data_IF_930201678579
#
_entry.id   IF_930201678579
#
_cell.length_a   1.000
_cell.length_b   1.000
_cell.length_c   1.000
_cell.angle_alpha   90.00
_cell.angle_beta   90.00
_cell.angle_gamma   90.00
#
_symmetry.space_group_name_H-M   'P 1'
#
loop_
_entity.id
_entity.type
_entity.pdbx_description
1 polymer ?
#
# COMPACT_ATOMS: atom_id res chain seq x y z
N UNK A 1 24.86 -20.54 -5.42
CA UNK A 1 23.99 -20.59 -4.27
C UNK A 1 24.20 -20.37 -2.99
N UNK A 2 24.41 -18.48 -2.86
CA UNK A 2 24.84 -17.73 -1.93
C UNK A 2 23.85 -17.72 -0.80
N UNK A 3 24.39 -17.36 0.76
CA UNK A 3 24.09 -16.77 1.89
C UNK A 3 23.65 -15.76 2.41
N UNK A 4 22.59 -14.69 2.16
CA UNK A 4 22.97 -13.59 2.34
C UNK A 4 22.21 -13.53 3.72
N UNK A 5 23.15 -13.20 4.94
CA UNK A 5 22.36 -12.45 5.97
C UNK A 5 22.07 -10.99 6.20
N UNK A 6 20.89 -10.80 7.00
CA UNK A 6 20.39 -10.06 6.75
C UNK A 6 20.42 -9.24 8.67
N UNK A 7 20.56 -8.17 8.79
CA UNK A 7 20.88 -7.95 9.94
C UNK A 7 19.57 -5.74 10.52
N UNK A 8 19.19 -6.28 11.10
CA UNK A 8 18.29 -4.73 11.50
C UNK A 8 18.09 -4.53 13.08
N UNK A 9 18.55 -3.37 13.17
CA UNK A 9 18.69 -3.08 14.89
C UNK A 9 17.64 -1.83 14.65
N UNK A 10 17.20 -1.50 16.23
CA UNK A 10 16.40 -0.43 16.31
C UNK A 10 16.67 0.58 17.44
N UNK A 11 16.47 1.17 18.38
CA UNK A 11 16.76 2.25 19.58
C UNK A 11 16.35 1.58 20.19
N UNK A 12 15.28 0.63 20.04
CA UNK A 12 14.76 -0.28 21.67
C UNK A 12 15.02 -1.66 21.22
N UNK A 13 15.99 -2.34 20.23
CA UNK A 13 17.07 -3.53 19.97
C UNK A 13 18.18 -3.24 19.44
N UNK A 14 18.70 -3.22 20.34
CA UNK A 14 20.51 -2.26 19.36
C UNK A 14 21.12 -4.12 19.42
N UNK A 15 20.20 -5.13 19.24
CA UNK A 15 21.28 -6.68 19.86
C UNK A 15 22.12 -6.54 18.35
N UNK A 16 23.29 -5.47 17.77
CA UNK A 16 23.65 -5.73 16.69
C UNK A 16 24.82 -7.13 16.72
N UNK A 17 25.37 -6.96 17.72
CA UNK A 17 26.50 -8.22 17.78
C UNK A 17 26.32 -9.36 17.76
N UNK A 18 24.84 -9.80 18.49
CA UNK A 18 24.81 -11.18 18.94
C UNK A 18 23.95 -11.66 17.21
N UNK A 19 22.99 -10.52 16.73
CA UNK A 19 22.67 -11.17 15.05
C UNK A 19 23.76 -11.58 14.44
N UNK A 20 25.21 -10.44 14.22
CA UNK A 20 26.31 -10.78 13.49
C UNK A 20 26.80 -12.18 13.77
N UNK A 21 27.16 -12.38 14.94
CA UNK A 21 27.25 -13.46 15.46
C UNK A 21 27.03 -15.07 14.87
N UNK A 22 25.95 -14.86 15.03
CA UNK A 22 24.53 -16.00 14.55
C UNK A 22 24.55 -16.53 13.16
N UNK A 23 24.70 -15.01 12.28
CA UNK A 23 24.75 -15.21 10.98
C UNK A 23 26.57 -15.56 10.24
N UNK A 24 26.94 -15.01 11.34
CA UNK A 24 29.12 -15.25 10.83
C UNK A 24 28.73 -17.12 11.21
N UNK A 25 28.52 -17.49 11.97
CA UNK A 25 28.04 -18.85 12.56
C UNK A 25 27.37 -19.63 11.47
N UNK A 26 26.89 -18.91 11.25
CA UNK A 26 25.85 -19.85 10.08
C UNK A 26 26.49 -20.27 8.74
N UNK A 27 27.61 -19.27 8.60
CA UNK A 27 27.97 -19.35 7.40
C UNK A 27 27.13 -18.36 5.78
N UNK A 28 27.27 -17.19 6.29
CA UNK A 28 26.52 -16.17 5.44
C UNK A 28 27.69 -15.60 4.59
N UNK A 29 27.85 -15.62 3.34
CA UNK A 29 28.83 -14.77 2.61
C UNK A 29 28.67 -13.84 2.26
N UNK A 30 27.67 -13.10 2.33
CA UNK A 30 27.24 -11.42 2.69
C UNK A 30 26.78 -11.63 3.65
N UNK A 31 27.02 -9.96 3.91
CA UNK A 31 26.07 -9.65 5.43
C UNK A 31 25.96 -8.10 5.21
N UNK A 32 24.40 -7.92 5.07
CA UNK A 32 23.50 -6.60 5.10
C UNK A 32 23.04 -5.98 6.17
N UNK A 33 23.24 -4.82 6.45
CA UNK A 33 22.50 -4.37 7.51
C UNK A 33 21.60 -2.87 7.65
N UNK A 34 20.66 -2.87 8.11
CA UNK A 34 19.69 -1.65 8.49
C UNK A 34 19.76 -0.97 9.83
N UNK A 35 19.84 0.11 9.86
CA UNK A 35 20.30 0.52 11.35
C UNK A 35 19.19 1.87 11.45
N UNK A 36 17.88 1.62 12.19
CA UNK A 36 16.71 2.40 12.44
C UNK A 36 16.56 3.34 13.44
N UNK A 37 16.91 4.77 13.10
CA UNK A 37 17.35 5.58 14.83
C UNK A 37 15.86 6.44 14.00
N UNK A 38 14.64 6.21 15.10
CA UNK A 38 13.65 7.14 15.00
C UNK A 38 12.59 6.93 14.41
N UNK A 39 11.32 7.89 14.17
CA UNK A 39 9.93 7.34 14.05
C UNK A 39 9.80 7.95 12.32
N UNK A 40 10.89 8.74 11.51
CA UNK A 40 11.29 9.12 10.62
C UNK A 40 11.75 8.22 9.65
N UNK A 41 11.31 7.09 9.53
CA UNK A 41 12.19 6.16 8.68
C UNK A 41 11.61 6.88 7.42
N UNK A 42 12.51 7.33 6.27
CA UNK A 42 11.92 7.47 4.96
C UNK A 42 11.56 5.97 4.26
N UNK A 43 11.06 5.29 3.97
CA UNK A 43 11.13 4.20 3.36
C UNK A 43 11.86 3.75 1.62
N UNK A 44 12.71 4.88 1.46
CA UNK A 44 13.62 4.70 0.02
C UNK A 44 14.28 3.52 0.44
N UNK A 45 14.92 2.76 -0.25
CA UNK A 45 15.29 1.58 -0.29
C UNK A 45 16.22 1.17 1.34
N UNK A 46 15.80 0.03 1.76
CA UNK A 46 16.18 -0.46 2.57
C UNK A 46 17.41 -1.20 2.26
N UNK A 47 18.45 -1.92 3.15
CA UNK A 47 19.30 -2.65 2.69
C UNK A 47 18.95 -4.25 2.45
N UNK A 48 17.28 -4.46 2.88
CA UNK A 48 16.71 -5.51 2.92
C UNK A 48 16.51 -5.52 1.28
N UNK A 49 15.94 -4.60 0.49
CA UNK A 49 15.37 -4.09 -0.44
C UNK A 49 16.33 -4.73 -1.41
N UNK A 50 17.41 -4.17 -1.17
CA UNK A 50 18.91 -3.92 -2.00
C UNK A 50 19.35 -5.47 -1.74
N UNK A 51 19.49 -6.05 -0.97
CA UNK A 51 19.91 -7.56 -0.98
C UNK A 51 18.76 -8.68 -1.61
N UNK A 52 17.59 -8.18 -1.60
CA UNK A 52 16.38 -9.17 -2.42
C UNK A 52 16.77 -8.83 -3.79
N UNK A 53 17.09 -7.66 -3.88
CA UNK A 53 17.24 -7.49 -5.32
C UNK A 53 18.11 -8.06 -6.19
N UNK A 54 19.13 -8.59 -5.30
CA UNK A 54 20.15 -8.98 -5.69
C UNK A 54 20.84 -10.86 -5.84
N UNK A 55 19.59 -10.70 -4.76
CA UNK A 55 19.46 -12.49 -4.56
C UNK A 55 18.90 -13.12 -6.40
N UNK A 56 19.24 -14.66 -6.77
CA UNK A 56 18.36 -15.09 -7.50
C UNK A 56 18.33 -16.31 -7.55
N UNK A 57 17.39 -17.37 -7.90
CA UNK A 57 17.06 -18.11 -7.77
C UNK A 57 17.81 -19.46 -7.06
N UNK A 58 17.11 -20.16 -5.93
CA UNK A 58 18.64 -20.85 -5.09
C UNK A 58 19.44 -20.23 -4.15
N UNK A 59 19.32 -18.69 -4.35
CA UNK A 59 20.19 -18.36 -3.01
C UNK A 59 19.44 -18.26 -1.63
N UNK A 60 19.96 -18.33 -0.20
CA UNK A 60 19.37 -18.18 0.88
C UNK A 60 19.48 -16.57 1.67
N UNK A 61 18.34 -16.82 1.86
CA UNK A 61 18.62 -15.06 2.74
C UNK A 61 18.44 -15.37 4.38
N UNK A 62 19.38 -15.29 5.06
CA UNK A 62 19.74 -15.77 6.35
C UNK A 62 18.84 -14.31 7.57
N UNK A 63 18.08 -15.05 8.10
CA UNK A 63 17.88 -13.75 9.96
C UNK A 63 18.16 -14.33 10.74
N UNK A 64 18.24 -13.68 11.88
CA UNK A 64 18.32 -14.37 12.85
C UNK A 64 17.02 -14.34 13.48
N UNK A 65 15.83 -13.52 13.35
CA UNK A 65 14.23 -13.95 13.73
C UNK A 65 13.64 -13.03 12.96
N UNK A 66 12.19 -14.07 12.48
CA UNK A 66 11.55 -13.29 11.72
C UNK A 66 10.96 -11.62 11.58
N UNK A 67 11.13 -11.03 13.28
CA UNK A 67 10.83 -9.72 12.80
C UNK A 67 11.76 -9.09 12.65
N UNK A 68 12.95 -9.28 12.14
CA UNK A 68 14.09 -8.61 11.26
C UNK A 68 13.42 -8.04 9.80
N UNK A 69 12.49 -9.42 9.36
CA UNK A 69 11.83 -8.96 7.96
C UNK A 69 11.38 -8.31 8.04
N UNK A 70 10.40 -7.50 8.80
CA UNK A 70 8.68 -6.41 8.76
C UNK A 70 8.69 -6.04 10.42
N UNK A 71 7.69 -5.14 10.09
CA UNK A 71 7.23 -4.44 11.59
C UNK A 71 5.85 -5.05 11.83
N UNK A 72 5.16 -5.57 10.71
CA UNK A 72 4.07 -6.08 10.07
C UNK A 72 3.73 -7.48 9.55
N UNK A 73 2.45 -7.93 10.08
CA UNK A 73 2.22 -9.33 8.96
C UNK A 73 2.46 -8.95 7.73
N UNK A 74 1.55 -8.07 7.45
CA UNK A 74 1.38 -7.69 6.50
C UNK A 74 2.69 -7.51 5.18
N UNK A 75 3.81 -6.93 5.90
CA UNK A 75 5.34 -6.50 5.44
C UNK A 75 5.55 -7.76 5.32
N UNK A 76 5.42 -9.38 6.20
CA UNK A 76 6.06 -10.42 6.26
C UNK A 76 5.37 -11.35 5.59
N UNK A 77 4.22 -11.37 5.31
CA UNK A 77 3.77 -12.09 3.79
C UNK A 77 4.27 -11.78 2.70
N UNK A 78 4.06 -10.09 2.37
CA UNK A 78 4.36 -9.62 0.88
C UNK A 78 6.13 -10.27 0.69
N UNK A 79 7.00 -10.00 1.61
CA UNK A 79 8.24 -10.35 1.52
C UNK A 79 8.57 -11.84 1.26
N UNK A 80 7.73 -13.03 2.36
CA UNK A 80 7.91 -14.55 2.28
C UNK A 80 7.14 -14.84 0.57
N UNK A 81 6.01 -14.05 -0.19
CA UNK A 81 5.82 -14.50 -0.97
C UNK A 81 6.52 -14.38 -2.03
N UNK A 82 7.49 -12.66 -2.13
CA UNK A 82 8.27 -12.23 -3.26
C UNK A 82 9.28 -13.50 -3.55
N UNK A 83 10.10 -13.98 -2.19
CA UNK A 83 10.93 -14.82 -2.34
C UNK A 83 10.34 -15.57 -2.73
N UNK A 84 9.49 -16.69 -2.34
CA UNK A 84 8.97 -18.16 -2.75
C UNK A 84 8.48 -17.55 -4.20
N UNK A 85 7.95 -16.79 -5.03
CA UNK A 85 7.90 -16.37 -5.99
C UNK A 85 9.20 -16.16 -7.07
N UNK A 86 10.35 -16.22 -6.35
CA UNK A 86 11.43 -16.01 -7.19
C UNK A 86 12.52 -17.12 -7.09
N UNK A 87 11.88 -17.77 -6.21
CA UNK A 87 12.40 -19.37 -5.65
C UNK A 87 13.91 -18.84 -4.94
N UNK A 88 14.21 -18.03 -3.80
CA UNK A 88 14.65 -17.54 -3.24
C UNK A 88 14.42 -18.38 -1.74
N UNK A 89 15.43 -19.15 -0.67
CA UNK A 89 15.02 -19.52 -0.01
C UNK A 89 14.86 -18.95 1.27
N UNK A 90 14.41 -18.65 2.55
CA UNK A 90 14.63 -18.44 3.79
C UNK A 90 15.24 -18.80 4.82
N UNK A 91 16.17 -18.92 5.52
CA UNK A 91 16.27 -19.02 6.89
C UNK A 91 15.98 -18.38 8.17
N UNK A 92 15.36 -18.48 9.60
CA UNK A 92 14.97 -17.66 10.15
C UNK A 92 15.66 -18.93 11.64
N UNK A 93 16.68 -18.06 12.18
CA UNK A 93 17.85 -19.27 13.44
C UNK A 93 16.84 -19.23 14.58
N UNK A 94 15.97 -18.25 14.96
CA UNK A 94 15.37 -18.28 16.04
C UNK A 94 14.10 -19.36 16.42
N UNK A 95 13.25 -19.56 14.97
CA UNK A 95 12.39 -20.15 14.92
C UNK A 95 12.73 -21.46 14.54
N UNK A 96 14.00 -21.61 13.94
CA UNK A 96 14.51 -22.76 13.30
C UNK A 96 13.50 -23.03 12.31
N UNK A 97 13.23 -22.05 11.38
CA UNK A 97 12.80 -22.27 9.67
C UNK A 97 13.86 -22.30 9.35
N UNK A 98 13.43 -23.25 8.14
CA UNK A 98 14.36 -23.57 6.62
C UNK A 98 13.45 -23.77 5.30
N UNK A 99 13.32 -22.95 4.96
CA UNK A 99 12.56 -23.33 3.44
C UNK A 99 13.14 -24.17 2.46
N UNK A 100 14.43 -24.58 2.59
CA UNK A 100 14.77 -25.72 1.87
C UNK A 100 14.26 -27.11 2.58
N UNK A 101 13.79 -26.98 3.03
CA UNK A 101 13.06 -28.16 3.49
C UNK A 101 12.13 -28.49 3.71
N UNK A 102 11.39 -29.49 4.30
CA UNK A 102 9.64 -29.82 4.10
C UNK A 102 9.36 -29.28 4.60
N UNK A 103 9.40 -28.75 5.57
CA UNK A 103 9.02 -27.39 6.81
C UNK A 103 8.74 -26.22 5.95
N UNK A 104 8.94 -25.72 4.25
CA UNK A 104 8.96 -24.95 3.60
C UNK A 104 8.00 -24.66 3.09
N UNK A 105 7.37 -25.88 2.60
CA UNK A 105 5.78 -25.92 1.58
C UNK A 105 5.32 -25.29 2.95
N UNK A 106 4.81 -25.96 4.47
CA UNK A 106 3.86 -25.40 4.59
C UNK A 106 4.00 -24.07 5.45
N UNK A 107 5.64 -23.44 5.72
CA UNK A 107 5.71 -22.15 5.85
C UNK A 107 4.86 -20.94 5.10
N UNK A 108 5.23 -21.41 3.98
CA UNK A 108 4.67 -20.57 2.75
C UNK A 108 3.21 -20.54 2.68
N UNK A 109 2.47 -21.76 2.67
CA UNK A 109 1.44 -21.85 2.83
C UNK A 109 0.77 -21.02 4.02
N UNK A 110 1.14 -21.59 4.99
CA UNK A 110 0.90 -20.57 6.34
C UNK A 110 0.67 -19.25 5.98
N UNK A 111 1.85 -18.32 5.43
CA UNK A 111 1.90 -17.09 5.10
C UNK A 111 0.93 -16.75 3.91
N UNK A 112 0.55 -17.60 3.47
CA UNK A 112 -0.16 -17.19 2.37
C UNK A 112 -1.95 -17.23 2.81
N UNK A 113 -2.07 -17.90 3.90
CA UNK A 113 -3.21 -18.28 4.64
C UNK A 113 -3.16 -16.60 5.87
N UNK A 114 -2.65 -16.91 5.85
CA UNK A 114 -2.45 -15.31 6.83
C UNK A 114 -2.75 -13.79 6.11
N UNK A 115 -1.92 -13.98 4.77
CA UNK A 115 -2.17 -12.88 3.82
C UNK A 115 -3.64 -13.02 3.44
N UNK A 116 -3.84 -13.94 2.98
CA UNK A 116 -5.61 -14.22 2.46
C UNK A 116 -6.44 -13.56 3.42
N UNK A 117 -6.20 -14.16 5.38
CA UNK A 117 -6.94 -13.54 6.03
C UNK A 117 -6.62 -11.96 6.42
N UNK A 118 -5.41 -11.34 6.13
CA UNK A 118 -5.55 -9.91 6.77
C UNK A 118 -6.38 -9.20 5.23
N UNK A 119 -5.88 -9.58 3.77
CA UNK A 119 -7.06 -8.73 2.88
C UNK A 119 -8.27 -8.96 3.29
N UNK A 120 -8.98 -10.15 3.99
CA UNK A 120 -10.20 -10.46 4.90
C UNK A 120 -10.84 -9.48 5.52
N UNK A 121 -9.74 -9.05 6.62
CA UNK A 121 -10.35 -7.95 7.84
C UNK A 121 -9.70 -6.83 7.14
N UNK A 122 -9.61 -6.44 6.43
CA UNK A 122 -9.19 -5.57 6.02
C UNK A 122 -10.50 -4.57 5.02
N UNK A 123 -10.52 -5.95 4.26
CA UNK A 123 -12.12 -5.41 3.85
C UNK A 123 -13.31 -5.06 4.39
N UNK A 124 -13.85 -6.60 5.36
CA UNK A 124 -14.70 -6.12 6.63
C UNK A 124 -14.17 -4.87 7.36
N UNK A 125 -13.10 -4.67 7.43
CA UNK A 125 -13.20 -2.77 8.14
C UNK A 125 -13.60 -1.86 7.39
N UNK A 126 -13.36 -2.03 6.54
CA UNK A 126 -13.52 -0.88 5.21
C UNK A 126 -15.19 -0.92 4.72
N UNK A 127 -16.06 -1.74 4.82
CA UNK A 127 -17.20 -2.23 4.76
C UNK A 127 -17.78 -1.57 6.48
N UNK A 128 -17.09 -1.68 7.56
CA UNK A 128 -18.03 -1.42 8.57
C UNK A 128 -17.77 -0.01 8.28
N UNK A 129 -16.55 0.76 7.90
CA UNK A 129 -16.54 2.44 8.16
C UNK A 129 -16.97 2.94 7.24
N UNK A 130 -17.31 2.40 5.92
CA UNK A 130 -17.87 2.70 4.66
C UNK A 130 -19.62 3.38 5.09
N UNK A 131 -20.23 1.96 5.64
CA UNK A 131 -21.99 1.47 6.21
C UNK A 131 -21.84 3.07 7.51
N UNK A 132 -20.74 2.95 8.38
CA UNK A 132 -20.94 4.01 9.16
C UNK A 132 -20.81 5.49 8.53
N UNK A 133 -20.14 5.86 7.39
CA UNK A 133 -20.41 6.96 7.18
C UNK A 133 -21.03 7.40 6.31
N UNK A 134 -22.11 6.22 5.93
CA UNK A 134 -23.45 6.43 5.59
C UNK A 134 -24.33 6.78 6.28
N UNK A 135 -24.66 5.97 7.32
CA UNK A 135 -25.21 6.27 8.15
C UNK A 135 -25.07 7.90 9.03
N UNK A 136 -24.09 8.36 8.89
CA UNK A 136 -23.86 9.54 9.26
C UNK A 136 -23.86 10.69 8.00
N UNK A 137 -24.46 10.32 7.19
CA UNK A 137 -25.00 10.87 5.81
C UNK A 137 -23.80 11.28 5.05
N UNK A 138 -22.24 10.81 5.61
CA UNK A 138 -21.33 10.97 4.54
C UNK A 138 -21.40 10.52 3.46
N UNK A 139 -21.66 10.62 2.22
CA UNK A 139 -22.00 9.80 0.77
C UNK A 139 -20.12 10.66 -0.19
N UNK A 140 -20.08 8.96 -0.32
CA UNK A 140 -18.34 9.18 -0.81
C UNK A 140 -18.07 9.46 -2.60
N UNK A 141 -17.94 9.81 -2.89
CA UNK A 141 -17.72 10.14 -4.77
C UNK A 141 -17.49 12.02 -4.77
N UNK A 142 -17.35 11.97 -6.28
CA UNK A 142 -17.27 13.67 -6.62
C UNK A 142 -17.94 14.15 -6.22
N UNK A 143 -17.94 14.78 -5.40
CA UNK A 143 -18.86 16.30 -5.06
C UNK A 143 -19.47 16.67 -6.02
N UNK A 144 -20.85 16.65 -5.78
CA UNK A 144 -22.34 17.52 -7.14
C UNK A 144 -21.64 18.65 -6.96
N UNK A 145 -21.76 19.40 -8.42
CA UNK A 145 -21.83 21.09 -8.45
C UNK A 145 -22.33 21.42 -7.88
N UNK A 146 -22.50 22.48 -7.25
CA UNK A 146 -23.73 23.52 -6.66
C UNK A 146 -24.56 24.25 -7.67
N UNK A 147 -26.06 24.16 -6.75
CA UNK A 147 -26.85 24.59 -7.60
C UNK A 147 -26.43 26.14 -8.13
N UNK A 148 -25.68 26.87 -7.22
CA UNK A 148 -25.35 28.22 -7.69
C UNK A 148 -24.59 28.67 -9.18
N UNK A 149 -23.72 27.44 -8.95
CA UNK A 149 -22.98 27.29 -10.47
C UNK A 149 -23.82 26.78 -11.45
N UNK A 150 -24.57 25.96 -11.24
CA UNK A 150 -25.68 25.26 -12.26
C UNK A 150 -26.31 26.75 -13.16
N UNK A 151 -26.72 27.70 -11.68
CA UNK A 151 -27.68 28.65 -12.43
C UNK A 151 -26.76 29.32 -13.12
N UNK A 152 -25.27 29.64 -12.66
CA UNK A 152 -24.67 30.81 -13.05
C UNK A 152 -24.45 30.53 -14.74
N UNK A 153 -23.54 29.06 -15.48
CA UNK A 153 -23.63 28.72 -16.16
C UNK A 153 -24.91 28.49 -17.10
N UNK A 154 -26.19 28.21 -16.81
CA UNK A 154 -27.17 28.21 -17.60
C UNK A 154 -27.05 30.04 -17.60
N UNK A 155 -27.08 30.69 -16.98
CA UNK A 155 -27.24 32.26 -17.30
C UNK A 155 -26.47 32.85 -18.11
N UNK A 156 -25.29 32.32 -17.98
CA UNK A 156 -23.93 32.84 -18.88
C UNK A 156 -24.67 32.74 -20.24
N UNK A 157 -24.90 31.41 -20.59
CA UNK A 157 -25.29 30.74 -21.56
C UNK A 157 -26.48 31.41 -22.91
N UNK A 158 -27.40 31.12 -21.83
CA UNK A 158 -28.42 31.12 -22.00
C UNK A 158 -29.33 33.20 -22.63
N UNK A 159 -28.85 33.73 -21.42
CA UNK A 159 -29.17 35.24 -21.34
C UNK A 159 -28.19 35.60 -21.85
N UNK A 160 -26.72 35.55 -21.38
CA UNK A 160 -25.70 36.80 -21.80
C UNK A 160 -25.07 36.17 -23.69
N UNK A 161 -25.39 35.16 -23.80
CA UNK A 161 -25.02 34.15 -25.00
C UNK A 161 -23.01 34.22 -25.21
N UNK A 162 -22.61 34.43 -23.96
CA UNK A 162 -21.29 34.12 -24.07
C UNK A 162 -20.71 32.71 -23.91
N UNK A 163 -19.72 32.44 -24.84
CA UNK A 163 -18.86 32.00 -25.02
C UNK A 163 -18.61 30.31 -23.87
N UNK A 164 -18.73 29.09 -24.69
CA UNK A 164 -18.71 27.80 -23.92
C UNK A 164 -16.94 27.90 -22.67
N UNK A 165 -16.54 28.46 -23.63
CA UNK A 165 -14.40 28.65 -23.34
C UNK A 165 -14.34 29.74 -22.12
N UNK A 166 -15.32 30.46 -22.33
CA UNK A 166 -15.27 31.86 -21.39
C UNK A 166 -15.93 31.56 -20.33
N UNK A 167 -17.43 30.49 -19.99
CA UNK A 167 -18.11 30.05 -19.43
C UNK A 167 -17.32 28.94 -18.06
N UNK A 168 -16.69 28.05 -18.84
CA UNK A 168 -15.65 27.21 -18.24
C UNK A 168 -14.81 28.10 -17.52
N UNK A 169 -13.93 28.86 -17.48
CA UNK A 169 -13.12 29.35 -16.93
C UNK A 169 -13.53 30.31 -16.18
N UNK A 170 -14.77 31.10 -16.38
CA UNK A 170 -15.08 31.64 -15.33
C UNK A 170 -16.20 31.28 -14.26
N UNK A 171 -16.28 29.83 -14.38
CA UNK A 171 -16.90 28.95 -13.20
C UNK A 171 -16.59 28.04 -12.78
N UNK A 172 -14.95 28.19 -13.28
CA UNK A 172 -13.80 27.01 -12.32
C UNK A 172 -14.60 25.38 -12.88
N UNK A 173 -15.10 25.00 -14.16
CA UNK A 173 -15.34 23.67 -14.70
C UNK A 173 -15.35 23.61 -16.04
N UNK A 174 -14.93 22.30 -16.66
CA UNK A 174 -14.75 21.26 -17.68
C UNK A 174 -15.34 22.18 -18.58
N UNK A 175 -15.31 22.14 -19.69
CA UNK A 175 -16.10 22.75 -21.32
C UNK A 175 -17.26 21.68 -20.83
N UNK A 176 -17.02 20.19 -21.00
CA UNK A 176 -17.60 18.90 -20.94
C UNK A 176 -19.02 18.93 -19.83
N UNK A 177 -18.58 19.67 -18.59
CA UNK A 177 -19.33 20.30 -17.57
C UNK A 177 -20.24 20.67 -18.11
N UNK A 178 -20.13 22.22 -18.33
CA UNK A 178 -20.89 23.45 -19.64
C UNK A 178 -21.70 22.94 -20.33
N UNK A 179 -21.15 22.05 -21.34
CA UNK A 179 -22.28 21.11 -22.18
C UNK A 179 -23.44 20.31 -21.55
N UNK A 180 -22.85 19.24 -20.66
CA UNK A 180 -23.69 18.64 -19.67
C UNK A 180 -25.31 19.60 -19.13
N UNK A 181 -24.41 20.74 -18.50
CA UNK A 181 -25.67 21.62 -17.89
C UNK A 181 -26.53 22.48 -18.47
N UNK A 182 -25.70 22.76 -19.66
CA UNK A 182 -26.51 23.24 -20.92
C UNK A 182 -27.97 22.62 -21.66
N UNK A 183 -27.22 21.40 -21.59
CA UNK A 183 -28.38 20.09 -22.86
C UNK A 183 -28.96 19.56 -21.89
N UNK A 184 -29.03 20.06 -20.32
CA UNK A 184 -29.98 19.18 -18.99
C UNK A 184 -31.64 19.82 -19.19
N UNK A 185 -32.61 18.57 -19.61
CA UNK A 185 -33.74 19.15 -19.33
C UNK A 185 -34.55 19.64 -17.80
N UNK A 186 -35.15 20.81 -18.61
CA UNK A 186 -35.76 21.85 -16.91
C UNK A 186 -35.92 20.67 -16.11
N UNK A 187 -36.62 19.82 -16.43
CA UNK A 187 -37.18 18.94 -15.02
C UNK A 187 -36.38 18.78 -14.29
N UNK A 188 -35.25 18.33 -14.54
CA UNK A 188 -33.92 18.03 -14.12
C UNK A 188 -32.97 19.06 -13.66
N UNK A 189 -33.40 20.35 -14.32
CA UNK A 189 -32.48 21.71 -13.77
C UNK A 189 -33.76 22.27 -12.13
N UNK A 190 -34.47 21.98 -12.34
CA UNK A 190 -35.23 22.71 -11.26
C UNK A 190 -35.58 21.41 -10.47
N UNK A 191 -35.39 20.41 -10.40
CA UNK A 191 -34.73 19.41 -9.09
C UNK A 191 -33.05 19.53 -8.59
N UNK A 192 -32.09 20.22 -9.40
CA UNK A 192 -30.93 20.18 -8.77
C UNK A 192 -30.87 22.01 -8.10
N UNK A 193 -31.80 22.82 -8.79
CA UNK A 193 -32.03 23.93 -8.26
C UNK A 193 -32.85 24.15 -6.22
N UNK A 194 -33.78 23.29 -6.85
CA UNK A 194 -34.52 23.24 -5.59
C UNK A 194 -33.91 23.00 -4.37
N UNK A 195 -32.09 22.12 -4.07
CA UNK A 195 -31.57 21.77 -3.33
C UNK A 195 -30.89 22.66 -2.83
#
# INVERSE_FOLDING_TARGET
MSKFGYVRTTITDNDHNSQLHLLEDFGCDQLFYDTFEGQDVSFEQTALDTVVAQMTAGDTLVVADLSRLGRSTRQLTELTSLLQMRNIHLVSLAENIDTRDAMGAIYFNLMDGLAQMESVLIKERTLVGLNNARKKGKIGGRPKIDSKTVRKIRQLYFDKKETIQYISTKCGVSVGTCYKYINLPEEDVVKILAK
#
